data_IF_689360030449
#
_entry.id   IF_689360030449
#
_cell.length_a   1.000
_cell.length_b   1.000
_cell.length_c   1.000
_cell.angle_alpha   90.00
_cell.angle_beta   90.00
_cell.angle_gamma   90.00
#
_symmetry.space_group_name_H-M   'P 1'
#
loop_
_entity.id
_entity.type
_entity.pdbx_description
1 polymer ?
#
# COMPACT_ATOMS: atom_id res chain seq x y z
N UNK A 1 18.67 7.20 -11.17
CA UNK A 1 16.93 6.56 -10.77
C UNK A 1 17.61 5.49 -9.45
N UNK A 2 17.19 6.44 -8.45
CA UNK A 2 17.48 5.77 -7.02
C UNK A 2 16.48 4.06 -7.12
N UNK A 3 17.01 3.17 -7.08
CA UNK A 3 16.28 1.86 -7.08
C UNK A 3 15.06 1.43 -6.82
N UNK A 4 13.62 1.98 -7.28
CA UNK A 4 12.60 1.79 -6.71
C UNK A 4 11.33 0.86 -6.20
N UNK A 5 12.69 -0.34 -5.79
CA UNK A 5 12.54 -1.43 -4.93
C UNK A 5 12.99 -1.60 -3.51
N UNK A 6 13.36 -0.47 -3.26
CA UNK A 6 14.04 -0.28 -1.87
C UNK A 6 13.14 0.05 -0.39
N UNK A 7 13.30 -0.94 0.50
CA UNK A 7 12.22 -1.00 1.74
C UNK A 7 13.40 -0.45 3.09
N UNK A 8 13.18 0.75 3.66
CA UNK A 8 14.01 0.99 4.71
C UNK A 8 13.59 -0.39 6.42
N UNK A 9 14.45 -0.77 6.39
CA UNK A 9 14.65 -1.41 7.58
C UNK A 9 15.69 -1.23 9.04
N UNK A 10 15.31 -1.47 10.03
CA UNK A 10 16.09 -1.32 11.26
C UNK A 10 16.66 -2.82 11.78
N UNK A 11 17.80 -2.76 12.37
CA UNK A 11 18.13 -3.78 12.40
C UNK A 11 17.73 -4.69 14.24
N UNK A 12 17.24 -6.04 13.97
CA UNK A 12 16.91 -6.00 15.12
C UNK A 12 18.01 -6.90 16.03
N UNK A 13 19.09 -7.37 15.39
CA UNK A 13 20.28 -8.36 16.02
C UNK A 13 21.50 -8.33 15.10
N UNK A 14 23.17 -7.58 15.20
CA UNK A 14 23.94 -8.00 14.44
C UNK A 14 23.72 -9.24 13.36
N UNK A 15 23.73 -9.13 12.20
CA UNK A 15 23.76 -10.21 11.27
C UNK A 15 24.90 -9.88 9.96
N UNK A 16 25.42 -10.82 9.05
CA UNK A 16 25.91 -10.83 8.16
C UNK A 16 25.61 -11.15 6.83
N UNK A 17 25.39 -10.53 5.71
CA UNK A 17 24.36 -11.26 4.64
C UNK A 17 25.28 -10.39 3.17
N UNK A 18 25.66 -11.83 2.40
CA UNK A 18 26.47 -10.95 1.20
C UNK A 18 28.02 -9.99 1.01
N UNK A 19 28.19 -10.61 2.27
CA UNK A 19 29.63 -9.22 2.55
C UNK A 19 29.20 -7.68 3.52
N UNK A 20 28.23 -7.88 3.58
CA UNK A 20 28.06 -6.44 4.42
C UNK A 20 27.42 -7.19 6.18
N UNK A 21 27.80 -6.55 7.06
CA UNK A 21 27.14 -6.25 8.28
C UNK A 21 26.25 -5.41 8.63
N UNK A 22 25.45 -5.68 9.32
CA UNK A 22 24.09 -5.37 9.64
C UNK A 22 24.41 -5.06 10.92
N UNK A 23 24.29 -3.89 11.56
CA UNK A 23 24.24 -3.71 13.25
C UNK A 23 23.33 -3.00 13.85
N UNK A 24 23.28 -3.94 15.03
CA UNK A 24 22.02 -3.83 15.55
C UNK A 24 21.34 -2.36 16.01
N UNK A 25 20.09 -2.18 15.87
CA UNK A 25 19.80 -0.86 15.87
C UNK A 25 19.93 0.36 14.90
N UNK A 26 20.79 -0.01 13.83
CA UNK A 26 20.93 0.97 12.56
C UNK A 26 19.76 0.35 11.70
N UNK A 27 19.71 1.43 11.06
CA UNK A 27 18.84 1.67 9.28
C UNK A 27 19.25 1.38 8.42
N UNK A 28 18.97 0.37 7.69
CA UNK A 28 19.54 0.25 6.52
C UNK A 28 18.16 0.08 5.16
N UNK A 29 18.75 -0.13 4.03
CA UNK A 29 18.06 -0.38 2.99
C UNK A 29 18.21 -1.22 2.02
N UNK A 30 17.62 -2.03 1.36
CA UNK A 30 17.55 -3.46 0.60
C UNK A 30 16.11 -3.49 0.16
N UNK A 31 16.59 -4.42 -1.24
CA UNK A 31 15.45 -4.82 -2.10
C UNK A 31 14.08 -5.45 -1.36
N UNK A 32 12.41 -5.37 -1.59
CA UNK A 32 11.68 -5.38 -0.68
C UNK A 32 11.59 -6.92 -0.28
N UNK A 33 11.80 -7.53 -1.61
CA UNK A 33 11.94 -9.30 -1.46
C UNK A 33 12.54 -10.09 -0.17
N UNK A 34 13.94 -9.55 -0.31
CA UNK A 34 15.34 -9.23 0.91
C UNK A 34 14.67 -9.00 2.32
N UNK A 35 14.16 -7.64 2.62
CA UNK A 35 13.51 -7.38 3.25
C UNK A 35 12.25 -8.15 4.18
N UNK A 36 11.11 -8.49 3.03
CA UNK A 36 10.44 -9.34 3.64
C UNK A 36 10.88 -11.03 3.96
N UNK A 37 11.70 -11.44 3.92
CA UNK A 37 12.67 -12.65 4.11
C UNK A 37 13.39 -11.99 5.52
N UNK A 38 13.97 -11.13 5.76
CA UNK A 38 14.54 -10.91 7.06
C UNK A 38 13.58 -10.79 7.72
N UNK A 39 12.46 -10.10 7.29
CA UNK A 39 11.21 -9.78 8.50
C UNK A 39 10.81 -10.53 8.98
N UNK A 40 10.76 -12.56 8.05
CA UNK A 40 10.50 -13.74 8.58
C UNK A 40 11.28 -14.48 9.11
N UNK A 41 12.09 -14.03 9.06
CA UNK A 41 13.55 -14.58 10.14
C UNK A 41 13.63 -13.61 11.36
N UNK A 42 12.90 -12.81 11.58
CA UNK A 42 13.05 -11.93 13.09
C UNK A 42 14.23 -10.94 13.34
N UNK A 43 14.56 -10.69 12.13
CA UNK A 43 16.07 -10.00 11.70
C UNK A 43 16.20 -8.81 12.00
N UNK A 44 15.06 -8.35 11.40
CA UNK A 44 14.88 -6.66 11.13
C UNK A 44 13.49 -6.56 11.00
N UNK A 45 13.34 -5.33 11.44
CA UNK A 45 12.02 -4.48 12.06
C UNK A 45 11.67 -3.80 10.91
N UNK A 46 10.75 -3.40 9.85
CA UNK A 46 10.25 -2.55 8.56
C UNK A 46 10.69 -1.27 9.37
N UNK A 47 10.56 -0.11 9.05
CA UNK A 47 9.97 1.14 8.77
C UNK A 47 8.64 1.37 8.26
N UNK A 48 7.76 0.92 9.10
CA UNK A 48 6.34 1.05 8.28
C UNK A 48 5.87 2.65 7.48
N UNK A 49 5.06 2.83 6.34
CA UNK A 49 4.46 3.49 5.99
C UNK A 49 2.96 4.08 7.42
N UNK A 50 3.08 5.21 7.78
CA UNK A 50 2.12 5.47 9.15
C UNK A 50 0.54 6.19 8.52
N UNK A 51 0.27 6.30 9.69
CA UNK A 51 -1.05 7.25 8.81
C UNK A 51 -0.49 8.95 8.32
N UNK A 52 0.51 9.39 8.61
CA UNK A 52 0.87 10.74 8.61
C UNK A 52 1.63 10.81 6.96
N UNK A 53 2.19 9.52 6.51
CA UNK A 53 2.41 9.44 5.02
C UNK A 53 1.26 9.26 4.43
N UNK A 54 0.26 8.43 4.71
CA UNK A 54 -0.88 8.28 3.81
C UNK A 54 -1.85 9.68 3.95
N UNK A 55 -2.06 10.56 4.61
CA UNK A 55 -2.40 11.58 5.02
C UNK A 55 -1.84 12.68 4.24
N UNK A 56 -0.52 13.01 4.09
CA UNK A 56 0.10 14.08 3.46
C UNK A 56 -0.35 12.85 1.69
N UNK A 57 -0.02 11.96 1.57
CA UNK A 57 -0.70 11.54 -0.08
C UNK A 57 -2.18 12.04 -0.02
N UNK A 58 -3.21 11.27 0.80
CA UNK A 58 -4.61 12.47 0.40
C UNK A 58 -4.68 13.70 0.14
N UNK A 59 -3.90 14.55 0.81
CA UNK A 59 -3.83 15.62 0.85
C UNK A 59 -3.33 16.25 -0.42
N UNK A 60 -2.01 15.63 -0.73
CA UNK A 60 -1.59 15.65 -2.24
C UNK A 60 -2.04 15.50 -3.26
N UNK A 61 -3.13 14.47 -3.40
CA UNK A 61 -4.13 13.80 -4.15
C UNK A 61 -5.47 14.62 -4.41
N UNK A 62 -6.03 14.92 -3.19
CA UNK A 62 -6.89 15.93 -3.08
C UNK A 62 -6.77 17.19 -3.50
N UNK A 63 -5.89 18.05 -3.70
CA UNK A 63 -5.33 18.97 -3.92
C UNK A 63 -5.43 19.53 -5.33
N UNK A 64 -4.95 18.41 -5.96
CA UNK A 64 -4.30 18.25 -7.14
C UNK A 64 -5.97 17.94 -8.23
N UNK A 65 -5.45 18.14 -9.97
CA UNK A 65 -6.04 17.67 -10.51
C UNK A 65 -5.96 16.18 -11.14
N UNK A 66 -4.80 15.76 -11.42
CA UNK A 66 -3.78 14.81 -11.76
C UNK A 66 -3.50 13.73 -10.36
N UNK A 67 -4.13 12.39 -10.65
CA UNK A 67 -3.37 11.58 -10.06
C UNK A 67 -2.23 11.40 -9.76
N UNK A 68 -2.07 11.00 -8.30
CA UNK A 68 -0.66 11.56 -7.75
C UNK A 68 -0.01 10.16 -8.73
N UNK A 69 1.12 10.50 -8.70
CA UNK A 69 2.25 9.47 -9.61
C UNK A 69 2.46 8.53 -8.05
N UNK A 70 2.18 7.14 -8.17
CA UNK A 70 2.89 6.20 -6.82
C UNK A 70 3.94 5.65 -7.36
N UNK A 71 5.44 5.81 -6.38
CA UNK A 71 6.44 4.68 -6.49
C UNK A 71 5.79 3.18 -7.15
N UNK A 72 6.23 2.32 -7.56
CA UNK A 72 6.39 1.46 -8.28
C UNK A 72 5.60 0.36 -7.57
N UNK A 73 6.63 0.12 -6.11
CA UNK A 73 6.31 -0.66 -5.29
C UNK A 73 5.27 -0.38 -3.90
N UNK A 74 4.67 0.52 -4.11
CA UNK A 74 3.93 1.25 -3.50
C UNK A 74 2.96 0.31 -2.80
N UNK A 75 2.23 -0.23 -3.41
CA UNK A 75 1.19 -1.46 -2.37
C UNK A 75 1.81 -2.41 -2.12
N UNK A 76 3.17 -2.73 -2.37
CA UNK A 76 3.45 -4.36 -1.98
C UNK A 76 4.36 -3.52 -0.94
N UNK A 77 4.68 -2.52 -0.33
CA UNK A 77 5.48 -1.79 0.87
C UNK A 77 3.95 -1.40 1.83
N UNK A 78 2.70 -0.99 1.51
CA UNK A 78 1.63 -0.45 2.38
C UNK A 78 1.54 -1.72 2.84
N UNK A 79 1.13 -2.88 1.88
CA UNK A 79 1.04 -3.93 2.77
C UNK A 79 1.71 -4.86 3.65
N UNK A 80 3.23 -4.65 3.73
CA UNK A 80 3.96 -5.09 4.12
C UNK A 80 3.95 -3.80 5.98
N UNK A 81 3.54 -3.11 5.32
CA UNK A 81 3.69 -2.02 6.55
C UNK A 81 2.23 -2.23 7.23
N UNK A 82 1.16 -2.91 6.83
CA UNK A 82 -0.04 -2.61 7.40
C UNK A 82 0.28 -4.33 7.99
N UNK A 83 0.90 -5.46 7.61
CA UNK A 83 1.58 -6.57 8.14
C UNK A 83 1.67 -6.35 9.33
N UNK A 84 2.83 -5.84 8.98
CA UNK A 84 3.72 -5.73 10.37
C UNK A 84 2.92 -4.59 11.55
N UNK A 85 2.32 -3.74 11.25
CA UNK A 85 1.81 -2.76 11.95
C UNK A 85 0.52 -3.57 12.78
N UNK A 86 -0.49 -4.52 12.34
CA UNK A 86 -1.06 -5.77 12.73
C UNK A 86 -0.56 -6.77 13.76
N UNK A 87 0.68 -7.02 13.27
CA UNK A 87 1.25 -7.96 14.47
C UNK A 87 1.69 -7.48 15.01
N UNK A 88 2.51 -5.65 15.35
CA UNK A 88 2.32 -5.26 16.77
C UNK A 88 1.64 -4.41 17.37
N UNK A 89 0.27 -4.80 16.78
CA UNK A 89 -0.98 -4.08 17.50
C UNK A 89 -1.95 -4.96 18.74
N UNK A 90 -1.19 -6.40 18.68
CA UNK A 90 -1.30 -7.54 19.51
C UNK A 90 -0.35 -7.16 20.73
N UNK A 91 0.51 -6.32 20.91
CA UNK A 91 1.88 -6.17 22.08
C UNK A 91 1.12 -5.10 22.91
N UNK A 92 0.64 -3.99 22.41
CA UNK A 92 -0.24 -3.28 23.40
C UNK A 92 -0.91 -2.16 23.11
N UNK A 93 -1.92 -1.25 23.57
CA UNK A 93 -3.06 -0.21 23.33
C UNK A 93 -2.42 0.62 22.38
N UNK A 94 -1.48 1.64 22.89
CA UNK A 94 -0.43 2.53 21.88
C UNK A 94 -0.29 1.75 20.06
N UNK A 95 0.27 0.38 20.42
CA UNK A 95 0.52 -0.06 18.98
C UNK A 95 -0.72 -0.41 18.68
N UNK A 96 -1.66 -0.70 19.20
CA UNK A 96 -3.50 -0.96 18.58
C UNK A 96 -3.90 0.34 17.81
N UNK A 97 -3.82 1.12 18.44
CA UNK A 97 -3.79 2.69 17.92
C UNK A 97 -3.18 3.09 16.77
N UNK A 98 -1.59 2.54 16.50
CA UNK A 98 -0.78 3.21 15.61
C UNK A 98 -1.49 2.37 14.23
N UNK A 99 -1.29 1.17 14.42
CA UNK A 99 -1.93 0.37 13.27
C UNK A 99 -3.79 0.80 12.58
N UNK A 100 -4.80 1.29 13.86
CA UNK A 100 -6.34 1.61 13.68
C UNK A 100 -5.99 2.49 12.87
N UNK A 101 -5.04 4.04 13.02
CA UNK A 101 -5.16 5.51 12.56
C UNK A 101 -4.64 4.77 11.25
N UNK A 102 -3.52 4.09 11.09
CA UNK A 102 -2.81 3.71 9.72
C UNK A 102 -3.29 2.99 9.02
N UNK A 103 -4.06 2.20 9.22
CA UNK A 103 -5.36 1.46 8.39
C UNK A 103 -6.40 2.74 7.66
N UNK A 104 -7.11 3.53 8.30
CA UNK A 104 -7.88 4.36 8.66
C UNK A 104 -7.48 5.17 7.53
N UNK A 105 -6.02 5.93 7.36
CA UNK A 105 -5.44 6.66 6.68
C UNK A 105 -5.45 6.50 5.20
N UNK A 106 -4.86 5.06 5.01
CA UNK A 106 -4.49 4.42 4.34
C UNK A 106 -6.06 4.23 3.67
N UNK A 107 -7.13 3.65 4.16
CA UNK A 107 -8.44 3.63 3.38
C UNK A 107 -9.14 4.52 2.89
N UNK A 108 -8.71 6.00 3.23
CA UNK A 108 -9.37 6.94 3.30
C UNK A 108 -8.04 7.33 1.79
N UNK A 109 -7.01 7.37 1.51
CA UNK A 109 -6.33 7.35 0.53
C UNK A 109 -6.76 6.83 -0.79
N UNK A 110 -7.26 5.38 -0.45
CA UNK A 110 -7.51 4.62 -1.51
C UNK A 110 -8.60 4.82 -2.28
N UNK A 111 -9.79 5.09 -1.18
CA UNK A 111 -10.95 5.45 -1.13
C UNK A 111 -10.97 6.86 -2.60
N UNK A 112 -10.47 7.69 -2.17
CA UNK A 112 -9.83 8.90 -2.72
C UNK A 112 -9.11 9.01 -4.46
N UNK A 113 -8.32 7.85 -4.23
CA UNK A 113 -7.75 7.42 -6.12
C UNK A 113 -9.15 6.97 -6.37
N UNK A 114 -9.87 6.27 -5.87
CA UNK A 114 -11.04 4.85 -6.58
C UNK A 114 -12.07 6.06 -7.07
N UNK A 115 -12.52 7.44 -6.42
CA UNK A 115 -13.44 8.28 -6.68
C UNK A 115 -12.89 8.84 -8.11
N UNK A 116 -11.63 9.04 -8.17
CA UNK A 116 -11.02 10.26 -8.86
C UNK A 116 -10.56 9.26 -10.26
N UNK A 117 -10.44 8.08 -9.78
CA UNK A 117 -10.26 7.24 -10.99
C UNK A 117 -11.53 6.79 -12.27
N UNK A 118 -12.87 6.97 -11.11
CA UNK A 118 -13.94 6.32 -11.44
C UNK A 118 -14.42 7.78 -12.15
N UNK A 119 -14.26 9.00 -11.66
CA UNK A 119 -14.67 10.58 -12.55
C UNK A 119 -13.43 10.43 -13.83
N UNK A 120 -12.58 10.04 -14.09
CA UNK A 120 -11.92 10.35 -15.09
C UNK A 120 -12.61 9.68 -16.29
N UNK A 121 -12.74 8.21 -15.47
CA UNK A 121 -13.44 7.39 -16.57
C UNK A 121 -14.72 7.99 -17.12
N UNK A 122 -15.55 8.60 -15.65
CA UNK A 122 -16.96 8.98 -16.41
C UNK A 122 -16.69 10.13 -17.74
N UNK A 123 -16.26 11.29 -16.90
CA UNK A 123 -15.90 12.43 -17.82
C UNK A 123 -15.19 11.71 -19.19
N UNK A 124 -14.57 11.25 -19.58
CA UNK A 124 -14.63 10.38 -20.80
C UNK A 124 -15.52 10.03 -21.48
N UNK A 125 -16.93 9.57 -20.33
CA UNK A 125 -17.91 8.89 -21.03
C UNK A 125 -18.93 9.97 -21.33
N UNK A 126 -19.06 11.25 -21.00
CA UNK A 126 -20.20 12.16 -20.87
C UNK A 126 -21.03 12.90 -22.41
N UNK A 127 -22.35 11.84 -22.58
CA UNK A 127 -23.32 11.96 -22.85
C UNK A 127 -23.83 10.76 -24.22
N UNK A 128 -23.87 9.74 -23.66
CA UNK A 128 -25.07 9.02 -24.68
C UNK A 128 -26.40 8.37 -23.65
N UNK A 129 -27.29 8.01 -24.61
CA UNK A 129 -28.07 7.11 -24.53
C UNK A 129 -27.34 5.95 -24.90
N UNK A 130 -27.16 5.09 -23.79
CA UNK A 130 -26.13 3.52 -24.41
C UNK A 130 -27.29 2.47 -25.36
N UNK A 131 -26.21 2.11 -25.80
CA UNK A 131 -26.55 0.80 -26.68
C UNK A 131 -26.28 -0.78 -25.95
N UNK A 132 -26.93 -1.83 -26.01
CA UNK A 132 -26.59 -3.31 -25.43
C UNK A 132 -24.95 -3.52 -25.15
N UNK A 133 -24.27 -3.01 -26.47
CA UNK A 133 -23.10 -3.81 -25.98
C UNK A 133 -21.96 -2.62 -25.11
N UNK A 134 -22.63 -1.79 -25.05
CA UNK A 134 -21.96 -0.42 -23.64
C UNK A 134 -22.40 -0.87 -22.38
N UNK A 135 -23.68 -1.76 -21.77
CA UNK A 135 -23.88 -2.37 -20.90
C UNK A 135 -22.83 -3.33 -20.70
N UNK A 136 -22.65 -4.15 -21.50
CA UNK A 136 -21.50 -4.92 -21.82
C UNK A 136 -20.47 -4.78 -21.22
N UNK A 137 -20.01 -3.51 -21.81
CA UNK A 137 -18.49 -2.59 -21.16
C UNK A 137 -18.71 -2.44 -20.27
N UNK A 138 -19.59 -1.59 -19.53
CA UNK A 138 -20.39 -1.74 -18.20
C UNK A 138 -19.72 -2.37 -17.58
N UNK A 139 -21.06 -3.95 -17.79
CA UNK A 139 -20.69 -4.69 -17.10
C UNK A 139 -19.34 -5.46 -16.78
N UNK A 140 -18.26 -5.52 -17.74
CA UNK A 140 -17.02 -6.17 -17.60
C UNK A 140 -15.91 -4.60 -16.38
N UNK A 141 -16.75 -3.51 -16.80
CA UNK A 141 -16.13 -2.07 -15.80
C UNK A 141 -16.29 -2.72 -14.33
N UNK A 142 -17.85 -2.80 -14.19
CA UNK A 142 -17.90 -3.65 -12.66
C UNK A 142 -17.56 -4.65 -12.20
N UNK A 143 -17.46 -5.53 -12.81
CA UNK A 143 -16.35 -7.05 -12.68
C UNK A 143 -15.37 -6.58 -12.40
N UNK A 144 -14.53 -5.53 -12.96
CA UNK A 144 -12.61 -4.79 -12.66
C UNK A 144 -12.97 -4.39 -11.20
N UNK A 145 -13.83 -3.51 -11.53
CA UNK A 145 -14.29 -2.96 -9.70
C UNK A 145 -14.61 -3.43 -8.83
N UNK A 146 -15.10 -4.56 -8.92
CA UNK A 146 -15.57 -5.61 -8.04
C UNK A 146 -14.40 -6.82 -7.33
N UNK A 147 -13.17 -6.74 -8.09
CA UNK A 147 -11.80 -7.31 -8.47
C UNK A 147 -10.97 -6.34 -7.64
N UNK A 148 -11.23 -4.86 -7.63
CA UNK A 148 -10.70 -3.95 -7.48
C UNK A 148 -10.85 -3.63 -5.82
N UNK A 149 -11.95 -4.08 -5.65
CA UNK A 149 -12.60 -3.87 -4.03
C UNK A 149 -12.32 -4.88 -3.32
N UNK A 150 -12.20 -6.37 -3.82
CA UNK A 150 -11.61 -7.59 -3.31
C UNK A 150 -10.18 -7.14 -2.70
N UNK A 151 -9.28 -6.85 -3.93
CA UNK A 151 -8.12 -6.07 -3.72
C UNK A 151 -7.77 -5.30 -2.69
N UNK A 152 -8.56 -4.11 -2.62
CA UNK A 152 -8.31 -3.76 -1.61
C UNK A 152 -8.89 -4.03 -0.51
N UNK A 153 -9.51 -4.75 -0.82
CA UNK A 153 -9.88 -5.24 0.84
C UNK A 153 -8.69 -6.46 0.99
N UNK A 154 -7.76 -6.99 0.45
CA UNK A 154 -6.74 -7.88 0.86
C UNK A 154 -5.78 -7.41 1.65
N UNK A 155 -5.64 -6.23 0.61
CA UNK A 155 -4.25 -5.82 0.90
C UNK A 155 -4.15 -4.79 2.42
N UNK A 156 -6.04 -4.43 2.45
CA UNK A 156 -5.91 -4.03 3.85
C UNK A 156 -5.79 -5.09 5.13
N UNK A 157 -6.25 -6.03 4.98
CA UNK A 157 -6.33 -7.44 5.74
C UNK A 157 -4.91 -7.94 5.81
N UNK A 158 -4.19 -7.74 5.39
CA UNK A 158 -2.57 -8.04 5.05
C UNK A 158 -2.53 -9.41 3.92
N UNK A 159 -3.44 -9.61 3.43
CA UNK A 159 -3.84 -11.01 2.56
C UNK A 159 -3.11 -11.25 1.07
N UNK A 160 -2.91 -12.45 0.93
CA UNK A 160 -2.50 -12.39 -0.73
C UNK A 160 -3.88 -12.17 -1.45
N UNK A 161 -3.83 -11.62 -2.42
CA UNK A 161 -4.54 -11.32 -3.66
C UNK A 161 -4.79 -12.25 -4.47
N UNK A 162 -5.65 -13.68 -4.75
CA UNK A 162 -5.33 -14.45 -5.62
C UNK A 162 -6.68 -13.88 -6.88
N UNK A 163 -6.54 -13.65 -7.88
CA UNK A 163 -7.32 -13.35 -9.13
C UNK A 163 -8.44 -14.78 -9.65
#
# INVERSE_FOLDING_TARGET
MPDSNLLPFKVKKTFRLFNKTFEEGREFELHFLEVEVLINEGLVDIIPLNSVEYRKMFKEEKDSEKMLELGENFFHFARLSQKYLKEKSNQSDPDKKIYNDSASALRNFLRLRAEKILKLLLIENEKIEVHEEELRFISLISDEISKWIQFRESIIKGDRYEA
#
